data_IF_974456362631
#
_entry.id   IF_974456362631
#
_cell.length_a   1.000
_cell.length_b   1.000
_cell.length_c   1.000
_cell.angle_alpha   90.00
_cell.angle_beta   90.00
_cell.angle_gamma   90.00
#
_symmetry.space_group_name_H-M   'P 1'
#
loop_
_entity.id
_entity.type
_entity.pdbx_description
1 polymer ?
#
# COMPACT_ATOMS: atom_id res chain seq x y z
N UNK A 1 14.75 -3.83 -0.07
CA UNK A 1 15.04 -3.55 -1.91
C UNK A 1 13.62 -4.03 -2.52
N UNK A 2 12.51 -3.46 -2.67
CA UNK A 2 11.85 -3.81 -3.45
C UNK A 2 12.75 -4.36 -5.03
N UNK A 3 12.04 -5.60 -5.08
CA UNK A 3 12.03 -6.34 -6.47
C UNK A 3 11.13 -6.09 -7.89
N UNK A 4 11.94 -5.43 -8.48
CA UNK A 4 11.03 -4.65 -9.68
C UNK A 4 10.88 -5.90 -10.71
N UNK A 5 9.33 -5.70 -10.96
CA UNK A 5 7.91 -6.66 -11.43
C UNK A 5 8.35 -6.83 -13.00
N UNK A 6 9.38 -5.96 -13.46
CA UNK A 6 9.52 -6.22 -14.62
C UNK A 6 11.32 -5.56 -15.39
N UNK A 7 11.47 -6.07 -16.28
CA UNK A 7 12.94 -6.13 -16.45
C UNK A 7 13.06 -4.40 -17.23
N UNK A 8 14.19 -3.90 -17.27
CA UNK A 8 14.00 -2.59 -17.93
C UNK A 8 14.33 -2.68 -19.78
N UNK A 9 12.69 -2.90 -20.07
CA UNK A 9 12.78 -2.67 -21.34
C UNK A 9 13.29 -1.85 -22.27
N UNK A 10 13.65 -0.15 -21.73
CA UNK A 10 13.93 0.84 -22.24
C UNK A 10 15.12 0.96 -22.56
N UNK A 11 16.24 0.09 -21.48
CA UNK A 11 17.71 -0.05 -21.82
C UNK A 11 17.79 -1.24 -22.41
N UNK A 12 17.33 -2.03 -22.44
CA UNK A 12 17.39 -3.76 -22.51
C UNK A 12 16.10 -3.92 -23.55
N UNK A 13 16.13 -3.90 -24.86
CA UNK A 13 14.76 -4.01 -25.36
C UNK A 13 14.55 -5.50 -26.24
N UNK A 14 15.52 -5.95 -26.19
CA UNK A 14 15.43 -7.50 -26.66
C UNK A 14 16.11 -8.77 -25.29
N UNK A 15 15.22 -9.31 -24.49
CA UNK A 15 15.72 -10.32 -23.83
C UNK A 15 15.37 -11.85 -23.97
N UNK A 16 16.52 -12.60 -24.00
CA UNK A 16 16.12 -13.64 -23.56
C UNK A 16 14.69 -14.48 -22.61
N UNK A 17 14.16 -15.43 -22.54
CA UNK A 17 13.03 -15.90 -21.94
C UNK A 17 13.72 -16.62 -20.48
N UNK A 18 14.60 -16.84 -20.08
CA UNK A 18 15.03 -17.01 -18.41
C UNK A 18 15.18 -15.88 -17.78
N UNK A 19 15.40 -14.80 -18.55
CA UNK A 19 15.80 -13.79 -17.81
C UNK A 19 14.71 -12.65 -17.85
N UNK A 20 13.23 -13.22 -18.49
CA UNK A 20 12.59 -11.98 -18.33
C UNK A 20 11.29 -12.26 -17.07
N UNK A 21 10.98 -11.19 -16.64
CA UNK A 21 10.58 -10.89 -15.08
C UNK A 21 9.48 -10.76 -15.98
N UNK A 22 8.46 -11.56 -14.78
CA UNK A 22 6.75 -11.90 -15.25
C UNK A 22 6.55 -12.32 -16.52
N UNK A 23 7.01 -13.52 -16.83
CA UNK A 23 7.53 -13.68 -18.41
C UNK A 23 5.86 -14.24 -18.67
N UNK A 24 5.33 -14.92 -17.30
CA UNK A 24 3.70 -15.64 -17.82
C UNK A 24 2.98 -14.52 -18.26
N UNK A 25 2.64 -13.69 -17.33
CA UNK A 25 1.87 -12.13 -17.44
C UNK A 25 2.40 -11.49 -18.98
N UNK A 26 3.50 -11.35 -19.16
CA UNK A 26 4.04 -10.83 -20.53
C UNK A 26 3.29 -12.06 -21.83
N UNK A 27 3.63 -12.75 -22.04
CA UNK A 27 3.27 -13.94 -22.61
C UNK A 27 1.48 -14.27 -23.15
N UNK A 28 1.01 -14.86 -21.84
CA UNK A 28 -0.74 -14.63 -21.59
C UNK A 28 -1.31 -13.51 -22.00
N UNK A 29 -0.77 -12.25 -22.11
CA UNK A 29 -1.36 -11.05 -22.60
C UNK A 29 -0.96 -10.70 -24.03
N UNK A 30 0.32 -11.77 -24.78
CA UNK A 30 0.64 -10.77 -25.85
C UNK A 30 1.38 -9.82 -26.00
N UNK A 31 1.36 -9.66 -24.94
CA UNK A 31 2.73 -8.05 -24.65
C UNK A 31 3.89 -8.27 -25.15
N UNK A 32 4.82 -9.73 -25.37
CA UNK A 32 6.16 -9.92 -26.02
C UNK A 32 5.55 -11.14 -27.50
N UNK A 33 6.67 -10.88 -28.06
CA UNK A 33 6.87 -11.73 -29.32
C UNK A 33 8.27 -12.24 -29.31
N UNK A 34 8.39 -13.63 -29.74
CA UNK A 34 9.54 -14.52 -29.88
C UNK A 34 10.14 -13.63 -31.39
N UNK A 35 11.51 -13.55 -30.76
CA UNK A 35 12.49 -13.26 -32.24
C UNK A 35 12.67 -14.61 -32.80
N UNK A 36 13.81 -14.84 -32.31
CA UNK A 36 14.65 -16.63 -32.24
C UNK A 36 15.46 -16.69 -31.12
N UNK A 37 15.79 -18.06 -30.95
CA UNK A 37 16.83 -18.27 -30.14
C UNK A 37 15.94 -17.76 -28.65
N UNK A 38 14.69 -18.11 -28.29
CA UNK A 38 14.10 -18.04 -27.13
C UNK A 38 14.47 -15.96 -26.91
N UNK A 39 14.40 -15.20 -27.24
CA UNK A 39 14.46 -13.91 -27.35
C UNK A 39 13.39 -13.40 -27.47
N UNK A 40 12.59 -12.67 -26.98
CA UNK A 40 11.83 -11.93 -27.35
C UNK A 40 11.97 -9.99 -27.08
N UNK A 41 10.53 -9.86 -27.56
CA UNK A 41 10.79 -8.13 -27.73
C UNK A 41 9.22 -7.85 -26.77
N UNK A 42 8.79 -6.57 -26.56
CA UNK A 42 7.78 -6.16 -26.17
C UNK A 42 7.20 -5.34 -27.92
N UNK A 43 5.51 -5.98 -27.74
CA UNK A 43 4.90 -5.62 -28.63
C UNK A 43 3.99 -4.33 -28.33
N UNK A 44 3.56 -4.08 -27.74
CA UNK A 44 3.35 -2.52 -26.41
C UNK A 44 4.68 -1.60 -25.84
N UNK A 45 3.74 -0.55 -25.79
CA UNK A 45 4.24 0.63 -24.87
C UNK A 45 4.73 -0.32 -23.71
N UNK A 46 5.81 -0.08 -22.58
CA UNK A 46 6.35 -0.45 -22.03
C UNK A 46 5.26 0.41 -20.65
N UNK A 47 5.05 1.37 -20.81
CA UNK A 47 4.43 2.02 -19.76
C UNK A 47 2.64 1.64 -19.68
N UNK A 48 2.35 1.06 -21.00
CA UNK A 48 0.78 1.17 -20.80
C UNK A 48 0.61 -0.72 -20.52
N UNK A 49 2.00 -1.37 -20.48
CA UNK A 49 2.12 -3.06 -19.72
C UNK A 49 1.89 -3.07 -18.49
N UNK A 50 2.98 -1.87 -17.99
CA UNK A 50 2.92 -1.47 -16.61
C UNK A 50 1.32 -1.21 -16.20
N UNK A 51 1.05 -0.17 -16.51
CA UNK A 51 -0.59 0.36 -15.85
C UNK A 51 -1.65 -0.78 -16.20
N UNK A 52 -1.04 -1.92 -17.35
CA UNK A 52 -2.46 -3.15 -17.42
C UNK A 52 -1.77 -4.19 -16.32
N UNK A 53 -0.85 -4.37 -15.98
CA UNK A 53 -0.47 -5.26 -14.99
C UNK A 53 -0.37 -4.70 -13.10
N UNK A 54 -0.52 -3.07 -13.30
CA UNK A 54 -1.14 -3.09 -11.45
C UNK A 54 -2.34 -2.60 -11.50
N UNK A 55 -3.61 -2.36 -12.47
CA UNK A 55 -4.73 -2.20 -12.32
C UNK A 55 -5.23 -3.99 -12.09
N UNK A 56 -4.47 -4.71 -12.55
CA UNK A 56 -5.05 -6.40 -12.68
C UNK A 56 -4.59 -6.53 -11.12
N UNK A 57 -3.03 -6.04 -10.09
CA UNK A 57 -2.84 -6.44 -9.14
C UNK A 57 -3.75 -5.48 -7.78
N UNK A 58 -4.38 -4.53 -8.83
CA UNK A 58 -5.15 -3.73 -7.58
C UNK A 58 -6.55 -4.67 -7.84
N UNK A 59 -6.88 -4.80 -8.76
CA UNK A 59 -8.58 -5.82 -8.73
C UNK A 59 -8.46 -7.22 -8.02
N UNK A 60 -6.75 -7.92 -8.28
CA UNK A 60 -6.65 -8.93 -7.54
C UNK A 60 -7.03 -8.89 -5.54
N UNK A 61 -6.29 -7.37 -5.45
CA UNK A 61 -6.08 -7.02 -3.85
C UNK A 61 -7.78 -6.70 -3.29
N UNK A 62 -8.70 -5.75 -4.16
CA UNK A 62 -9.57 -5.83 -3.63
C UNK A 62 -10.70 -6.59 -3.73
N UNK A 63 -10.14 -7.78 -5.00
CA UNK A 63 -11.09 -9.24 -4.53
C UNK A 63 -10.98 -9.81 -3.48
N UNK A 64 -9.44 -10.07 -3.34
CA UNK A 64 -8.86 -10.97 -1.97
C UNK A 64 -9.35 -10.28 -0.54
N UNK A 65 -9.63 -8.77 -0.65
CA UNK A 65 -9.94 -8.05 0.75
C UNK A 65 -11.80 -8.00 0.72
N UNK A 66 -12.50 -8.30 -0.40
CA UNK A 66 -13.78 -8.36 -0.40
C UNK A 66 -14.41 -6.84 -0.49
N UNK A 67 -13.63 -5.77 -0.80
CA UNK A 67 -13.69 -4.12 -1.00
C UNK A 67 -14.80 -4.20 -2.10
N UNK A 68 -15.85 -3.92 -2.15
CA UNK A 68 -16.69 -3.31 -3.41
C UNK A 68 -16.45 -1.57 -3.61
N UNK A 69 -16.00 -0.81 -2.80
CA UNK A 69 -15.41 0.51 -3.28
C UNK A 69 -14.29 1.10 -2.46
N UNK A 70 -13.13 1.10 -2.75
CA UNK A 70 -11.99 1.58 -2.46
C UNK A 70 -11.54 2.66 -1.96
N UNK A 71 -12.75 3.33 -2.64
CA UNK A 71 -12.26 4.84 -1.73
C UNK A 71 -13.62 4.76 -0.85
N UNK A 72 -14.85 4.24 -0.61
CA UNK A 72 -15.15 4.59 0.63
C UNK A 72 -14.60 3.69 1.47
N UNK A 73 -13.57 2.54 1.62
CA UNK A 73 -13.17 2.27 2.59
C UNK A 73 -12.04 2.97 3.17
N UNK A 74 -11.39 3.52 2.04
CA UNK A 74 -10.27 4.28 2.39
C UNK A 74 -11.18 5.38 3.32
N UNK A 75 -11.82 6.03 2.72
CA UNK A 75 -12.60 6.92 3.56
C UNK A 75 -12.94 6.41 4.96
N UNK A 76 -13.62 5.64 5.00
CA UNK A 76 -14.10 5.14 6.69
C UNK A 76 -12.86 4.74 7.23
N UNK A 77 -11.78 4.40 6.96
CA UNK A 77 -10.76 4.35 7.68
C UNK A 77 -9.96 5.34 8.18
N UNK A 78 -9.85 6.27 7.30
CA UNK A 78 -9.22 7.99 7.76
C UNK A 78 -10.29 8.62 8.76
N UNK A 79 -11.55 8.04 8.67
CA UNK A 79 -12.35 8.91 9.56
C UNK A 79 -12.69 8.05 10.79
N UNK A 80 -12.46 7.37 11.07
CA UNK A 80 -12.16 5.98 12.40
C UNK A 80 -10.47 6.80 12.96
N UNK A 81 -9.94 6.95 12.20
CA UNK A 81 -8.60 7.50 12.29
C UNK A 81 -8.69 8.68 13.31
N UNK A 82 -9.36 9.92 12.47
CA UNK A 82 -9.20 11.27 13.14
C UNK A 82 -10.06 11.32 14.18
N UNK A 83 -11.11 10.08 14.71
CA UNK A 83 -12.15 10.19 15.47
C UNK A 83 -10.94 9.87 16.81
N UNK A 84 -10.17 8.43 16.38
CA UNK A 84 -9.52 8.27 17.38
C UNK A 84 -8.92 9.55 18.17
N UNK A 85 -7.78 10.27 16.99
CA UNK A 85 -7.05 11.43 17.14
C UNK A 85 -7.38 12.30 18.29
N UNK A 86 -9.36 12.96 17.86
CA UNK A 86 -9.64 14.09 18.59
C UNK A 86 -10.22 13.37 19.69
N UNK A 87 -10.54 12.06 20.13
CA UNK A 87 -10.71 11.53 21.26
C UNK A 87 -9.33 11.30 22.35
N UNK A 88 -8.31 11.49 22.23
CA UNK A 88 -6.90 10.99 22.45
C UNK A 88 -6.82 12.69 22.46
N UNK A 89 -6.83 13.65 21.71
CA UNK A 89 -6.51 15.03 22.51
C UNK A 89 -7.39 15.50 23.62
N UNK A 90 -9.04 15.42 23.07
CA UNK A 90 -9.85 15.75 24.45
C UNK A 90 -9.08 14.79 25.39
N UNK A 91 -8.97 13.69 25.56
CA UNK A 91 -8.12 12.64 26.55
C UNK A 91 -6.99 13.29 27.01
N UNK A 92 -6.31 13.90 26.88
CA UNK A 92 -4.79 14.60 26.90
C UNK A 92 -5.29 15.83 27.43
N UNK A 93 -5.90 16.46 27.42
CA UNK A 93 -6.81 17.89 28.01
C UNK A 93 -7.07 18.25 29.21
N UNK A 94 -8.31 17.00 29.36
CA UNK A 94 -9.01 16.61 30.70
C UNK A 94 -8.15 16.28 31.50
N UNK A 95 -7.32 15.16 30.88
CA UNK A 95 -5.67 14.88 31.91
C UNK A 95 -5.34 15.89 32.91
N UNK A 96 -4.66 16.85 31.45
CA UNK A 96 -4.11 18.02 32.21
C UNK A 96 -4.61 19.10 32.90
N UNK A 97 -6.12 19.00 32.92
CA UNK A 97 -6.79 19.73 33.95
C UNK A 97 -7.25 19.00 35.36
N UNK A 98 -7.36 18.01 35.27
CA UNK A 98 -7.53 17.10 36.45
C UNK A 98 -5.98 16.94 37.17
N UNK A 99 -5.19 16.69 36.53
CA UNK A 99 -3.87 17.17 36.87
C UNK A 99 -3.85 18.33 37.65
N UNK A 100 -3.87 19.62 37.10
CA UNK A 100 -3.85 20.73 37.64
C UNK A 100 -4.73 20.66 38.80
N UNK A 101 -6.16 20.62 38.98
CA UNK A 101 -6.78 20.32 39.74
C UNK A 101 -6.53 19.64 40.99
N UNK A 102 -5.67 18.37 40.63
CA UNK A 102 -5.64 17.70 42.18
C UNK A 102 -4.03 17.75 42.87
N UNK A 103 -3.12 18.76 41.77
CA UNK A 103 -1.89 19.34 42.59
C UNK A 103 -0.94 17.97 41.77
N UNK A 104 -0.86 17.08 41.17
CA UNK A 104 -0.33 15.93 40.78
C UNK A 104 0.27 15.99 39.44
N UNK A 105 1.15 15.23 38.89
CA UNK A 105 1.83 15.32 37.81
C UNK A 105 0.83 14.75 36.57
N UNK A 106 0.82 15.16 35.31
CA UNK A 106 0.41 14.30 34.18
C UNK A 106 0.61 12.82 33.87
N UNK A 107 1.67 12.70 34.78
CA UNK A 107 2.53 11.12 34.33
C UNK A 107 1.22 10.43 35.90
N UNK A 108 1.25 11.21 36.61
CA UNK A 108 0.36 10.37 38.03
C UNK A 108 -0.84 10.25 37.56
N UNK A 109 -1.59 11.57 36.83
CA UNK A 109 -2.45 11.53 36.74
C UNK A 109 -2.89 10.26 35.24
N UNK A 110 -2.16 9.87 34.08
CA UNK A 110 -2.29 8.73 33.51
C UNK A 110 -2.05 7.76 34.07
N UNK A 111 -1.77 7.27 35.27
CA UNK A 111 -1.37 5.86 36.10
C UNK A 111 -2.77 5.61 36.75
N UNK A 112 -3.57 7.02 36.83
CA UNK A 112 -4.64 6.98 37.64
C UNK A 112 -5.73 6.47 36.82
N UNK A 113 -5.89 6.59 35.60
CA UNK A 113 -6.93 6.55 35.07
C UNK A 113 -6.64 5.10 33.42
N UNK A 114 -5.34 4.66 33.55
CA UNK A 114 -4.63 3.45 32.79
C UNK A 114 -4.84 3.64 31.59
N UNK A 115 -4.39 4.82 31.27
CA UNK A 115 -4.49 5.34 29.66
C UNK A 115 -3.40 5.17 29.78
N UNK A 116 -2.95 3.89 28.98
CA UNK A 116 -1.18 3.83 28.12
C UNK A 116 -0.85 4.63 27.10
N UNK A 117 0.02 5.52 27.04
CA UNK A 117 0.70 6.11 26.18
C UNK A 117 1.19 5.48 25.03
N UNK A 118 0.61 3.99 24.76
CA UNK A 118 1.03 3.32 23.94
C UNK A 118 -0.01 2.40 23.12
N UNK A 119 -1.21 2.88 23.52
CA UNK A 119 -2.02 1.88 22.83
C UNK A 119 -2.84 2.78 21.27
#
# INVERSE_FOLDING_TARGET
>A
MKEEDFNDWLNTPIIHKDKIKNFDFLFENNFIELIEDDYYYLTKDFKNIKMEYYIRKVEELINELGITDVTTEIKAFIGKLNKYNELKDIGQALMGKIADLQGITIKDANELFDIKETD
#
